data_IF_238951882446
#
_entry.id   IF_238951882446
#
_cell.length_a   1.000
_cell.length_b   1.000
_cell.length_c   1.000
_cell.angle_alpha   90.00
_cell.angle_beta   90.00
_cell.angle_gamma   90.00
#
_symmetry.space_group_name_H-M   'P 1'
#
loop_
_entity.id
_entity.type
_entity.pdbx_description
1 polymer ?
#
# COMPACT_ATOMS: atom_id res chain seq x y z
N UNK A 1 0.07 9.25 28.95
CA UNK A 1 0.85 9.79 28.39
C UNK A 1 0.30 11.99 27.68
N UNK A 2 0.83 12.72 28.11
CA UNK A 2 0.04 13.83 27.69
C UNK A 2 0.29 14.59 26.53
N UNK A 3 -0.91 13.98 25.79
CA UNK A 3 -0.94 14.67 24.21
C UNK A 3 -1.09 15.84 24.25
N UNK A 4 -0.30 16.75 23.90
CA UNK A 4 0.17 17.84 23.65
C UNK A 4 -1.18 18.00 22.60
N UNK A 5 -2.40 18.77 23.00
CA UNK A 5 -2.81 19.44 21.33
C UNK A 5 -2.57 20.72 21.24
N UNK A 6 -1.62 20.72 19.88
CA UNK A 6 -1.21 21.93 18.98
C UNK A 6 -0.87 21.67 17.89
N UNK A 7 -1.52 22.22 16.78
CA UNK A 7 -2.21 23.60 16.49
C UNK A 7 -3.82 23.11 15.32
N UNK A 8 -4.68 22.86 16.38
CA UNK A 8 -5.80 22.99 16.04
C UNK A 8 -6.56 23.85 15.87
N UNK A 9 -6.18 24.66 16.70
CA UNK A 9 -6.58 26.32 16.99
C UNK A 9 -6.67 27.51 16.35
N UNK A 10 -6.00 27.13 15.24
CA UNK A 10 -5.44 28.12 13.97
C UNK A 10 -6.97 28.22 13.30
N UNK A 11 -8.20 27.23 12.92
CA UNK A 11 -9.07 27.15 12.30
C UNK A 11 -10.38 27.80 13.35
N UNK A 12 -10.56 27.80 14.44
CA UNK A 12 -11.51 28.15 14.89
C UNK A 12 -11.29 29.67 15.22
N UNK A 13 -9.94 30.48 15.01
CA UNK A 13 -9.36 31.88 14.94
C UNK A 13 -10.22 32.42 13.94
N UNK A 14 -10.35 31.88 12.56
CA UNK A 14 -10.20 32.56 11.79
C UNK A 14 -12.07 32.20 11.17
N UNK A 15 -12.97 31.37 11.68
CA UNK A 15 -14.41 31.06 11.34
C UNK A 15 -15.27 31.95 12.05
N UNK A 16 -14.17 33.20 13.58
CA UNK A 16 -15.09 33.85 14.41
C UNK A 16 -15.03 35.51 13.57
N UNK A 17 -14.29 35.41 12.40
CA UNK A 17 -14.59 37.17 11.91
C UNK A 17 -15.19 37.28 10.78
N UNK A 18 -15.97 36.00 10.15
CA UNK A 18 -16.54 36.45 9.32
C UNK A 18 -18.20 36.98 9.57
N UNK A 19 -18.38 37.95 10.88
CA UNK A 19 -19.76 38.59 10.88
C UNK A 19 -19.63 40.03 9.49
N UNK A 20 -20.22 39.59 8.37
CA UNK A 20 -20.74 40.38 7.70
C UNK A 20 -21.79 40.13 6.34
N UNK A 21 -22.81 39.00 6.58
CA UNK A 21 -23.62 38.65 5.77
C UNK A 21 -25.00 38.05 6.06
N UNK A 22 -25.63 39.10 5.62
CA UNK A 22 -27.05 38.51 6.39
C UNK A 22 -28.13 38.03 5.80
N UNK A 23 -27.27 36.82 5.22
CA UNK A 23 -28.06 35.08 5.17
C UNK A 23 -27.26 34.18 5.58
N UNK A 24 -28.00 33.94 7.10
CA UNK A 24 -27.69 33.18 7.75
C UNK A 24 -28.44 31.80 7.26
N UNK A 25 -27.44 30.51 6.50
CA UNK A 25 -28.28 29.21 5.89
C UNK A 25 -28.34 29.01 7.34
N UNK A 26 -29.54 28.00 7.76
CA UNK A 26 -30.36 27.04 8.80
C UNK A 26 -29.37 25.75 8.89
N UNK A 27 -27.98 25.85 9.10
CA UNK A 27 -27.82 24.40 9.37
C UNK A 27 -28.59 23.38 10.19
N UNK A 28 -29.22 24.15 11.06
CA UNK A 28 -30.05 23.35 11.87
C UNK A 28 -31.75 22.75 11.55
N UNK A 29 -31.32 23.54 9.98
CA UNK A 29 -32.82 22.54 9.51
C UNK A 29 -32.47 21.55 8.69
N UNK A 30 -33.63 20.13 8.91
CA UNK A 30 -33.32 19.09 8.39
C UNK A 30 -32.89 19.38 6.48
N UNK A 31 -33.89 19.98 6.08
CA UNK A 31 -33.69 20.53 4.65
C UNK A 31 -32.44 20.84 4.00
N UNK A 32 -31.43 21.16 5.33
CA UNK A 32 -30.04 21.66 4.64
C UNK A 32 -29.54 19.87 3.78
N UNK A 33 -29.61 18.77 4.91
CA UNK A 33 -29.15 17.60 4.29
C UNK A 33 -29.59 17.17 2.85
N UNK A 34 -31.00 17.45 2.25
CA UNK A 34 -31.37 17.34 1.50
C UNK A 34 -30.24 18.12 0.35
N UNK A 35 -30.35 19.28 0.51
CA UNK A 35 -30.03 20.38 -0.04
C UNK A 35 -28.54 20.23 -0.43
N UNK A 36 -27.20 19.07 0.37
CA UNK A 36 -26.08 18.73 0.21
C UNK A 36 -26.25 17.01 0.30
N UNK A 37 -27.20 16.63 -0.64
CA UNK A 37 -27.67 15.09 -1.09
C UNK A 37 -26.73 14.23 0.16
N UNK A 38 -27.05 14.40 1.54
CA UNK A 38 -26.51 13.34 2.49
C UNK A 38 -27.85 12.54 2.50
N UNK A 39 -27.53 11.63 2.85
CA UNK A 39 -28.31 10.16 2.58
C UNK A 39 -29.13 10.50 4.41
N UNK A 40 -29.93 10.34 4.10
CA UNK A 40 -31.33 10.46 6.16
C UNK A 40 -30.60 9.47 6.41
N UNK A 41 -29.96 8.55 6.17
CA UNK A 41 -29.31 7.01 6.83
C UNK A 41 -28.42 6.69 6.54
N UNK A 42 -26.98 6.80 7.25
CA UNK A 42 -25.98 5.68 6.26
C UNK A 42 -25.50 5.19 7.91
N UNK A 43 -24.76 4.02 7.94
CA UNK A 43 -23.73 3.50 8.96
C UNK A 43 -24.76 3.39 10.24
N UNK A 44 -26.05 3.23 10.25
CA UNK A 44 -26.71 3.08 11.41
C UNK A 44 -26.88 4.33 11.88
N UNK A 45 -27.02 5.39 11.47
CA UNK A 45 -26.94 6.84 11.85
C UNK A 45 -28.43 7.15 11.56
N UNK A 46 -29.13 8.36 11.65
CA UNK A 46 -30.15 8.93 11.18
C UNK A 46 -29.50 10.42 11.50
N UNK A 47 -29.12 11.19 9.97
CA UNK A 47 -28.40 12.10 10.41
C UNK A 47 -29.16 13.50 11.05
N UNK A 48 -30.69 13.45 10.41
CA UNK A 48 -31.60 14.62 10.59
C UNK A 48 -31.96 14.75 11.99
N UNK A 49 -31.53 13.22 13.14
CA UNK A 49 -31.69 13.28 14.21
C UNK A 49 -30.53 13.71 15.01
N UNK A 50 -29.51 13.23 14.65
CA UNK A 50 -28.03 13.75 14.95
C UNK A 50 -27.65 15.32 14.62
N UNK A 51 -28.31 15.84 13.56
CA UNK A 51 -28.03 17.22 13.33
C UNK A 51 -28.88 18.08 13.74
N UNK A 52 -30.46 17.67 14.30
CA UNK A 52 -31.64 18.51 15.16
C UNK A 52 -30.73 18.42 16.47
N UNK A 53 -30.31 16.90 16.98
CA UNK A 53 -29.93 16.86 18.33
C UNK A 53 -28.60 17.82 18.52
N UNK A 54 -28.13 17.52 17.44
CA UNK A 54 -26.80 18.79 17.94
C UNK A 54 -26.65 19.80 17.84
N UNK A 55 -28.06 20.55 17.03
CA UNK A 55 -28.65 21.80 17.33
C UNK A 55 -29.12 22.55 18.46
N UNK A 56 -29.94 21.74 18.46
CA UNK A 56 -30.69 21.71 20.18
C UNK A 56 -29.64 22.05 21.27
N UNK A 57 -28.42 21.35 21.43
CA UNK A 57 -27.45 21.03 22.47
C UNK A 57 -26.20 22.20 22.34
N UNK A 58 -26.07 22.77 21.02
CA UNK A 58 -24.91 23.00 20.57
C UNK A 58 -25.32 24.60 20.65
N UNK A 59 -25.14 25.47 20.78
CA UNK A 59 -25.32 26.97 20.76
C UNK A 59 -24.15 27.47 20.34
N UNK A 60 -24.12 28.85 19.36
CA UNK A 60 -22.74 28.95 18.65
C UNK A 60 -21.30 30.01 19.46
N UNK A 61 -21.91 30.13 20.83
CA UNK A 61 -21.50 30.54 22.08
C UNK A 61 -20.85 29.80 22.89
N UNK A 62 -20.95 28.86 23.34
CA UNK A 62 -21.29 27.74 24.23
C UNK A 62 -20.65 26.55 23.89
N UNK A 63 -19.37 26.22 24.53
CA UNK A 63 -18.76 25.31 24.45
C UNK A 63 -19.55 23.87 24.80
N UNK A 64 -20.36 22.84 24.15
CA UNK A 64 -20.73 21.43 24.19
C UNK A 64 -20.51 20.56 24.97
N UNK A 65 -19.67 21.03 25.74
CA UNK A 65 -18.53 19.72 26.61
C UNK A 65 -19.52 19.44 28.37
N UNK A 66 -20.61 19.92 28.68
CA UNK A 66 -20.65 20.03 29.60
C UNK A 66 -22.07 19.41 29.51
N UNK A 67 -21.44 17.83 29.69
CA UNK A 67 -23.00 16.51 30.40
C UNK A 67 -23.68 16.06 29.63
N UNK A 68 -23.49 15.71 28.06
CA UNK A 68 -24.24 14.99 27.04
C UNK A 68 -23.53 13.73 27.07
N UNK A 69 -24.16 12.35 27.37
CA UNK A 69 -23.56 11.14 26.84
C UNK A 69 -23.78 10.83 25.69
N UNK A 70 -24.66 11.50 24.55
CA UNK A 70 -24.59 11.44 23.78
C UNK A 70 -23.49 11.77 22.56
N UNK A 71 -22.41 12.97 22.76
CA UNK A 71 -21.86 13.45 22.70
C UNK A 71 -19.92 12.36 23.01
N UNK A 72 -20.28 11.59 23.97
CA UNK A 72 -18.83 10.62 24.00
C UNK A 72 -18.76 10.27 22.83
N UNK A 73 -19.22 9.88 21.59
CA UNK A 73 -18.93 9.70 20.63
C UNK A 73 -17.43 10.14 19.65
N UNK A 74 -16.46 10.33 20.02
CA UNK A 74 -15.83 10.82 19.38
C UNK A 74 -15.68 10.94 17.46
N UNK A 75 -16.84 9.98 16.76
CA UNK A 75 -16.98 10.08 15.24
C UNK A 75 -18.30 11.59 15.43
N UNK A 76 -19.27 11.92 16.21
CA UNK A 76 -20.24 12.74 16.41
C UNK A 76 -19.81 14.14 16.30
N UNK A 77 -18.43 14.29 17.31
CA UNK A 77 -17.62 15.59 17.23
C UNK A 77 -17.05 15.69 15.86
N UNK A 78 -15.91 14.79 15.42
CA UNK A 78 -15.50 14.49 14.00
C UNK A 78 -16.34 14.94 13.11
N UNK A 79 -17.66 14.31 12.73
CA UNK A 79 -18.89 14.92 11.94
C UNK A 79 -19.00 15.96 11.91
N UNK A 80 -19.16 16.70 12.89
CA UNK A 80 -19.46 18.32 12.82
C UNK A 80 -18.96 19.03 12.60
N UNK A 81 -17.50 18.83 13.26
CA UNK A 81 -16.08 19.13 12.44
C UNK A 81 -16.20 19.12 10.76
N UNK A 82 -16.45 18.15 10.54
CA UNK A 82 -16.53 17.93 8.66
C UNK A 82 -17.18 19.11 8.35
N UNK A 83 -18.36 18.79 8.80
CA UNK A 83 -19.63 19.55 7.92
C UNK A 83 -19.24 20.75 8.09
N UNK A 84 -18.88 21.32 9.32
CA UNK A 84 -18.83 22.70 9.49
C UNK A 84 -17.17 23.01 8.33
N UNK A 85 -16.16 22.30 8.52
CA UNK A 85 -15.27 23.01 7.33
C UNK A 85 -15.16 22.20 5.88
N UNK A 86 -16.52 21.92 5.97
CA UNK A 86 -16.81 21.35 4.02
C UNK A 86 -17.53 23.09 3.76
N UNK A 87 -18.03 23.04 4.72
CA UNK A 87 -18.91 24.63 4.55
C UNK A 87 -18.25 25.93 3.78
N UNK A 88 -16.85 25.56 4.82
CA UNK A 88 -16.47 26.97 4.70
C UNK A 88 -15.47 26.81 3.50
N UNK A 89 -14.91 25.72 3.57
CA UNK A 89 -14.13 25.61 2.11
C UNK A 89 -14.80 25.83 0.97
N UNK A 90 -16.11 25.48 0.79
CA UNK A 90 -17.38 25.73 -0.22
C UNK A 90 -17.73 27.02 -0.61
N UNK A 91 -17.23 27.77 0.54
CA UNK A 91 -17.85 29.17 0.09
C UNK A 91 -16.06 29.99 -0.52
N UNK A 92 -15.37 29.46 -0.23
CA UNK A 92 -14.03 29.58 -0.58
C UNK A 92 -13.51 30.32 -2.03
N UNK A 93 -13.21 30.86 -2.85
CA UNK A 93 -12.86 31.24 -4.01
C UNK A 93 -12.29 30.10 -4.55
N UNK A 94 -12.62 29.07 -5.60
CA UNK A 94 -11.98 28.47 -6.24
C UNK A 94 -10.57 28.09 -6.58
N UNK A 95 -10.00 28.78 -6.83
CA UNK A 95 -8.54 29.16 -6.74
C UNK A 95 -8.03 29.22 -5.42
N UNK A 96 -8.51 29.55 -4.49
CA UNK A 96 -7.69 29.76 -3.57
C UNK A 96 -7.85 28.37 -2.62
N UNK A 97 -8.89 27.59 -2.99
CA UNK A 97 -9.62 26.56 -2.37
C UNK A 97 -8.41 25.25 -2.83
N UNK A 98 -8.32 25.33 -3.95
CA UNK A 98 -7.31 24.45 -4.89
C UNK A 98 -5.86 24.47 -4.53
N UNK A 99 -5.32 25.63 -4.26
CA UNK A 99 -4.04 25.80 -3.89
C UNK A 99 -4.36 25.57 -2.18
N UNK A 100 -5.41 25.71 -1.53
CA UNK A 100 -5.11 25.24 -0.28
C UNK A 100 -5.63 23.55 0.51
N UNK A 101 -6.09 22.86 -0.18
CA UNK A 101 -5.94 21.60 -0.45
C UNK A 101 -5.12 21.02 -1.02
N UNK A 102 -4.44 21.50 -1.94
CA UNK A 102 -3.09 21.41 -2.01
C UNK A 102 -2.21 21.74 -1.42
N UNK A 103 -2.05 22.43 -0.76
CA UNK A 103 -0.72 22.74 0.09
C UNK A 103 -1.27 22.01 1.36
N UNK A 104 -2.04 21.99 1.97
CA UNK A 104 -2.72 21.24 3.52
C UNK A 104 -3.42 20.09 3.53
N UNK A 105 -2.13 19.14 2.39
CA UNK A 105 -1.74 18.02 2.75
C UNK A 105 -1.76 17.14 3.94
N UNK A 106 -1.68 18.16 5.27
CA UNK A 106 -1.57 17.87 6.35
C UNK A 106 -3.14 18.02 7.12
N UNK A 107 -4.23 18.06 6.54
CA UNK A 107 -5.66 18.25 6.61
C UNK A 107 -5.99 16.53 7.06
N UNK A 108 -5.55 15.90 6.30
CA UNK A 108 -5.06 14.23 6.54
C UNK A 108 -5.42 13.97 7.84
N UNK A 109 -6.40 13.52 8.39
CA UNK A 109 -7.16 12.79 7.62
C UNK A 109 -8.81 13.11 7.46
N UNK A 110 -8.93 14.59 7.45
CA UNK A 110 -10.60 14.45 7.46
C UNK A 110 -10.66 14.74 5.77
N UNK A 111 -12.03 13.63 5.64
CA UNK A 111 -12.28 13.23 4.57
C UNK A 111 -13.57 13.96 4.10
N UNK A 112 -13.11 15.16 3.31
CA UNK A 112 -13.79 16.27 2.44
C UNK A 112 -14.72 15.56 1.45
N UNK A 113 -14.35 14.30 0.65
CA UNK A 113 -15.41 13.46 0.15
C UNK A 113 -15.57 11.76 0.21
N UNK A 114 -16.91 11.57 -0.12
CA UNK A 114 -17.05 10.33 0.49
C UNK A 114 -16.20 9.02 -0.18
N UNK A 115 -15.47 9.64 -1.20
CA UNK A 115 -14.50 8.78 -1.94
C UNK A 115 -12.94 8.82 -1.14
N UNK A 116 -12.95 9.85 -0.23
CA UNK A 116 -11.80 9.38 0.92
C UNK A 116 -12.59 9.37 1.85
N UNK A 117 -13.01 9.01 2.39
CA UNK A 117 -13.94 8.64 3.70
C UNK A 117 -13.58 7.21 3.53
N UNK A 118 -13.97 6.48 2.40
CA UNK A 118 -13.41 4.93 2.29
C UNK A 118 -12.40 4.40 2.01
N UNK A 119 -10.92 5.05 2.05
CA UNK A 119 -9.28 5.22 1.88
C UNK A 119 -9.42 5.51 3.60
N UNK A 120 -9.96 6.47 4.11
CA UNK A 120 -9.25 6.72 5.82
C UNK A 120 -9.70 5.62 6.86
N UNK A 121 -11.50 5.32 6.23
CA UNK A 121 -11.65 4.27 7.49
C UNK A 121 -10.77 2.74 6.98
N UNK A 122 -10.49 2.39 5.92
CA UNK A 122 -9.73 0.94 5.27
C UNK A 122 -8.56 1.09 5.20
N UNK A 123 -8.03 2.51 5.22
CA UNK A 123 -6.28 2.43 5.02
C UNK A 123 -5.48 3.16 6.52
N UNK A 124 -3.99 3.40 6.28
CA UNK A 124 -3.25 3.90 7.46
C UNK A 124 -2.34 4.76 6.52
N UNK A 125 -2.16 6.03 7.07
CA UNK A 125 -1.18 7.04 6.29
C UNK A 125 0.54 6.15 6.71
N UNK A 126 1.25 6.07 5.77
CA UNK A 126 2.12 5.38 6.06
C UNK A 126 3.20 6.18 6.89
N UNK A 127 2.97 7.38 6.69
CA UNK A 127 4.42 8.70 8.09
C UNK A 127 3.71 8.05 9.37
N UNK A 128 2.83 7.85 9.50
CA UNK A 128 2.17 7.05 10.99
C UNK A 128 3.59 6.33 11.69
N UNK A 129 3.50 5.49 11.01
CA UNK A 129 4.42 3.85 11.28
C UNK A 129 6.20 3.89 10.69
N UNK A 130 6.39 5.01 10.41
CA UNK A 130 7.99 4.83 9.28
C UNK A 130 8.85 5.20 10.66
N UNK A 131 9.42 3.93 10.17
CA UNK A 131 11.03 4.13 10.96
C UNK A 131 12.10 5.13 11.15
N UNK A 132 12.00 6.12 9.65
CA UNK A 132 12.90 7.23 9.93
C UNK A 132 11.96 8.29 10.13
N UNK A 133 11.95 9.01 11.36
CA UNK A 133 11.82 10.03 11.86
C UNK A 133 11.73 11.03 11.21
N UNK A 134 12.90 11.58 10.19
CA UNK A 134 12.91 12.70 9.08
C UNK A 134 12.10 12.14 7.52
N UNK A 135 11.95 11.04 7.58
CA UNK A 135 10.75 10.58 6.40
C UNK A 135 9.76 10.77 6.59
N UNK A 136 9.20 10.63 7.74
CA UNK A 136 7.69 10.61 8.61
C UNK A 136 7.18 12.46 8.39
N UNK A 137 8.41 13.29 8.31
CA UNK A 137 7.86 14.91 8.19
C UNK A 137 7.77 15.20 6.36
N UNK A 138 8.59 14.33 5.91
CA UNK A 138 9.00 14.52 4.59
C UNK A 138 7.30 14.53 3.76
N UNK A 139 7.08 15.61 3.38
CA UNK A 139 6.72 15.99 1.93
C UNK A 139 6.02 14.94 1.10
N UNK A 140 6.89 14.27 0.69
CA UNK A 140 6.72 12.98 -0.04
C UNK A 140 6.10 11.63 0.79
N UNK A 141 5.84 11.58 1.88
CA UNK A 141 5.41 10.78 2.51
C UNK A 141 4.01 11.06 3.22
N UNK A 142 3.52 12.13 3.40
CA UNK A 142 2.10 12.88 3.03
C UNK A 142 1.32 12.27 1.44
N UNK A 143 -0.12 11.50 1.76
CA UNK A 143 -0.87 10.93 0.98
C UNK A 143 -0.39 10.01 0.94
N UNK A 144 0.67 8.92 1.49
CA UNK A 144 0.87 7.48 1.63
C UNK A 144 0.12 6.63 2.12
N UNK A 145 -0.65 5.72 1.72
CA UNK A 145 -1.06 4.78 2.41
C UNK A 145 -1.09 3.55 2.65
N UNK A 146 -1.27 2.06 3.27
CA UNK A 146 -1.75 1.14 3.28
C UNK A 146 -2.69 0.76 3.51
N UNK A 147 -3.36 -0.57 3.66
CA UNK A 147 -4.31 -0.82 4.22
C UNK A 147 -4.82 -1.28 5.49
N UNK A 148 -5.63 -0.78 6.13
CA UNK A 148 -5.38 -1.31 7.87
C UNK A 148 -5.90 -2.61 7.80
N UNK A 149 -4.66 -3.04 8.43
CA UNK A 149 -4.15 -5.01 8.74
C UNK A 149 -3.68 -4.15 10.17
N UNK A 150 -4.72 -5.77 10.91
CA UNK A 150 -3.85 -6.34 12.30
C UNK A 150 -3.88 -7.62 12.02
N UNK A 151 -2.05 -8.01 11.75
CA UNK A 151 -1.37 -9.28 11.32
C UNK A 151 -2.03 -10.18 12.71
N UNK A 152 -1.99 -9.21 13.80
CA UNK A 152 -2.16 -9.72 15.09
C UNK A 152 -3.49 -10.58 15.31
N UNK A 153 -4.96 -9.89 14.58
CA UNK A 153 -6.09 -10.06 14.74
C UNK A 153 -6.57 -10.95 14.15
N UNK A 154 -5.77 -11.59 12.71
CA UNK A 154 -5.89 -12.43 11.69
C UNK A 154 -5.61 -13.70 12.24
N UNK A 155 -4.60 -14.24 13.68
CA UNK A 155 -4.06 -15.42 13.95
C UNK A 155 -3.67 -16.12 12.74
N UNK A 156 -3.57 -14.95 11.37
CA UNK A 156 -2.99 -16.28 10.27
C UNK A 156 -1.61 -16.04 10.04
N UNK A 157 -0.88 -15.33 10.54
CA UNK A 157 0.62 -15.22 10.70
C UNK A 157 1.53 -15.91 11.61
N UNK A 158 2.15 -16.92 11.16
CA UNK A 158 3.00 -17.68 11.88
C UNK A 158 4.13 -17.26 13.04
N UNK A 159 4.41 -15.71 12.50
CA UNK A 159 5.15 -14.87 13.28
C UNK A 159 4.31 -13.58 13.79
N UNK A 160 3.94 -13.45 15.41
CA UNK A 160 3.55 -11.98 16.28
C UNK A 160 4.24 -11.28 16.24
N UNK A 161 4.42 -10.26 15.44
CA UNK A 161 4.94 -9.05 15.50
C UNK A 161 3.55 -7.69 15.19
N UNK A 162 3.58 -6.70 16.32
CA UNK A 162 2.77 -6.02 16.01
C UNK A 162 3.74 -5.04 15.20
N UNK A 163 2.53 -4.30 14.50
CA UNK A 163 3.69 -2.87 14.23
C UNK A 163 4.20 -2.20 14.64
N UNK A 164 3.92 -1.99 15.87
CA UNK A 164 4.85 -0.87 16.56
C UNK A 164 6.09 -1.82 17.40
N UNK A 165 6.31 -3.39 17.17
CA UNK A 165 7.18 -4.01 17.65
C UNK A 165 8.09 -4.09 16.43
N UNK A 166 7.48 -4.14 15.02
CA UNK A 166 8.31 -3.79 13.76
C UNK A 166 9.19 -2.65 13.70
N UNK A 167 8.62 -1.22 14.10
CA UNK A 167 8.90 -0.06 13.72
C UNK A 167 10.00 -0.15 14.75
N UNK A 168 9.69 -0.29 15.57
CA UNK A 168 10.68 -0.22 16.74
C UNK A 168 11.83 -1.32 16.78
N UNK A 169 11.97 -2.08 16.40
CA UNK A 169 12.93 -3.10 16.02
C UNK A 169 13.83 -2.38 14.61
N UNK A 170 13.04 -1.70 13.47
CA UNK A 170 14.05 -0.88 12.50
C UNK A 170 14.25 0.39 13.33
N UNK A 171 13.77 0.92 14.01
CA UNK A 171 14.29 2.10 14.58
C UNK A 171 15.99 1.45 15.24
N UNK A 172 15.63 0.38 16.41
CA UNK A 172 16.68 -0.11 16.92
C UNK A 172 18.02 -0.51 15.71
N UNK A 173 17.41 -1.13 14.80
CA UNK A 173 18.63 -1.56 13.29
C UNK A 173 19.48 -0.59 12.68
N UNK A 174 18.29 0.75 12.71
CA UNK A 174 19.23 1.61 12.05
C UNK A 174 20.11 2.65 12.54
N UNK A 175 19.61 2.96 13.67
CA UNK A 175 20.83 3.22 14.93
C UNK A 175 22.47 2.43 14.92
N UNK A 176 21.80 1.24 15.06
CA UNK A 176 23.53 0.25 14.83
C UNK A 176 23.95 -0.26 14.02
N UNK A 177 23.11 0.88 12.65
CA UNK A 177 23.84 0.41 10.90
C UNK A 177 24.23 1.47 10.42
N UNK A 178 24.25 2.82 10.89
CA UNK A 178 24.62 4.11 10.77
C UNK A 178 24.06 4.14 9.46
N UNK A 179 23.06 4.09 8.91
CA UNK A 179 22.85 4.01 7.98
C UNK A 179 22.91 5.22 7.24
N UNK A 180 23.88 5.20 6.03
CA UNK A 180 23.63 6.74 5.07
C UNK A 180 22.45 6.71 4.24
N UNK A 181 21.96 7.90 4.26
CA UNK A 181 20.55 8.35 3.53
C UNK A 181 20.54 8.16 1.68
N UNK A 182 21.73 7.48 1.32
CA UNK A 182 21.85 7.40 -0.02
C UNK A 182 21.29 6.66 -0.76
N UNK A 183 20.23 5.42 -0.37
CA UNK A 183 19.19 4.90 -0.81
C UNK A 183 18.20 5.89 -1.86
N UNK A 184 17.72 6.66 -1.99
CA UNK A 184 16.34 7.65 -2.47
C UNK A 184 17.40 7.69 -3.56
N UNK A 185 18.46 8.22 -3.69
CA UNK A 185 19.15 8.76 -4.81
C UNK A 185 18.88 8.16 -5.85
N UNK A 186 19.25 6.62 -5.56
CA UNK A 186 19.22 5.28 -6.97
C UNK A 186 18.28 5.29 -7.62
N UNK A 187 16.98 5.09 -6.81
CA UNK A 187 15.48 5.38 -7.75
C UNK A 187 14.78 6.14 -7.97
N UNK A 188 15.29 7.40 -7.67
CA UNK A 188 14.91 8.61 -8.18
C UNK A 188 15.90 8.83 -9.25
N UNK A 189 16.68 8.21 -9.87
CA UNK A 189 17.32 8.30 -11.26
C UNK A 189 16.95 7.25 -11.80
N UNK A 190 15.96 6.49 -11.34
CA UNK A 190 15.56 4.80 -12.53
C UNK A 190 14.27 5.78 -13.20
N UNK A 191 14.42 5.99 -14.60
CA UNK A 191 13.28 6.05 -15.63
C UNK A 191 12.40 5.31 -15.95
N UNK A 192 11.14 5.63 -15.44
CA UNK A 192 10.24 4.37 -15.77
C UNK A 192 10.16 4.20 -17.50
N UNK A 193 9.53 3.08 -18.07
CA UNK A 193 9.67 3.10 -19.68
C UNK A 193 8.20 4.53 -19.47
N UNK A 194 8.07 4.79 -21.01
CA UNK A 194 6.82 5.02 -22.15
C UNK A 194 5.68 4.17 -21.98
N UNK A 195 5.04 4.47 -21.31
CA UNK A 195 3.37 3.37 -21.57
C UNK A 195 3.41 2.73 -22.79
N UNK A 196 4.38 1.51 -23.67
CA UNK A 196 3.98 1.37 -24.99
C UNK A 196 4.01 -0.20 -24.44
N UNK A 197 3.73 -0.95 -23.78
CA UNK A 197 3.64 -2.19 -23.83
C UNK A 197 2.80 -3.32 -24.60
N UNK A 198 3.07 -3.37 -25.19
CA UNK A 198 2.59 -4.47 -25.90
C UNK A 198 2.37 -5.86 -25.52
N UNK A 199 1.43 -5.97 -24.79
CA UNK A 199 0.95 -7.22 -24.22
C UNK A 199 0.02 -8.26 -25.25
N UNK A 200 0.30 -9.65 -25.41
CA UNK A 200 -0.13 -10.17 -25.99
C UNK A 200 -1.40 -10.97 -25.65
N UNK A 201 -2.27 -10.77 -26.70
CA UNK A 201 -3.73 -11.40 -26.60
C UNK A 201 -4.02 -12.06 -25.48
N UNK A 202 -3.32 -12.86 -24.74
CA UNK A 202 -3.48 -14.17 -24.19
C UNK A 202 -3.28 -13.60 -22.68
N UNK A 203 -2.05 -13.17 -23.04
CA UNK A 203 -1.73 -11.84 -21.33
C UNK A 203 -2.90 -11.13 -21.12
N UNK A 204 -3.26 -10.34 -22.02
CA UNK A 204 -4.04 -9.33 -22.12
C UNK A 204 -5.79 -9.58 -21.23
N UNK A 205 -6.17 -11.02 -22.04
CA UNK A 205 -7.31 -11.30 -21.44
C UNK A 205 -7.22 -12.05 -19.90
N UNK A 206 -6.11 -13.01 -19.49
CA UNK A 206 -5.47 -13.05 -18.26
C UNK A 206 -5.37 -11.88 -17.29
N UNK A 207 -4.98 -11.23 -17.64
CA UNK A 207 -4.74 -10.20 -16.90
C UNK A 207 -6.06 -8.65 -16.48
N UNK A 208 -6.52 -8.70 -17.66
CA UNK A 208 -7.64 -7.70 -17.71
C UNK A 208 -8.74 -8.04 -16.65
N UNK A 209 -8.74 -8.77 -15.91
CA UNK A 209 -9.60 -8.94 -14.74
C UNK A 209 -9.13 -8.17 -13.94
N UNK A 210 -8.02 -8.24 -13.38
CA UNK A 210 -7.17 -6.65 -12.55
C UNK A 210 -7.49 -5.41 -12.99
N UNK A 211 -7.55 -5.07 -14.28
CA UNK A 211 -7.59 -3.53 -14.48
C UNK A 211 -8.88 -3.36 -13.98
N UNK A 212 -9.83 -4.41 -14.17
CA UNK A 212 -11.43 -4.04 -13.66
C UNK A 212 -11.11 -3.78 -12.06
N UNK A 213 -11.01 -4.70 -11.82
CA UNK A 213 -10.63 -4.32 -10.13
C UNK A 213 -10.00 -3.03 -9.65
N UNK A 214 -9.13 -3.03 -10.22
CA UNK A 214 -8.40 -1.23 -9.73
C UNK A 214 -9.33 0.04 -10.50
N UNK A 215 -10.05 -0.01 -11.73
CA UNK A 215 -10.68 0.61 -12.18
C UNK A 215 -12.50 0.77 -10.87
N UNK A 216 -12.29 -0.32 -10.13
CA UNK A 216 -13.54 -0.81 -9.28
C UNK A 216 -12.96 0.04 -7.82
N UNK A 217 -11.35 0.69 -7.74
CA UNK A 217 -11.34 1.56 -6.60
C UNK A 217 -11.06 0.56 -5.21
N UNK A 218 -10.39 -1.07 -5.67
CA UNK A 218 -10.36 -1.81 -4.86
C UNK A 218 -8.87 -1.66 -4.42
N UNK A 219 -7.91 -0.79 -4.89
CA UNK A 219 -6.78 -0.76 -4.37
C UNK A 219 -7.29 0.45 -3.20
N UNK A 220 -8.45 0.55 -2.88
CA UNK A 220 -8.67 1.63 -1.62
C UNK A 220 -9.53 0.52 -0.59
N UNK A 221 -9.34 -0.69 -1.16
CA UNK A 221 -10.25 -1.39 -0.17
C UNK A 221 -8.92 -3.00 0.73
N UNK A 222 -9.68 -3.53 1.45
CA UNK A 222 -8.79 -4.82 1.98
C UNK A 222 -8.40 -5.95 1.00
N UNK A 223 -9.02 -5.96 -0.62
CA UNK A 223 -8.82 -6.75 -1.38
C UNK A 223 -8.00 -6.31 -1.83
N UNK A 224 -7.91 -4.73 -2.48
CA UNK A 224 -6.71 -4.40 -3.51
C UNK A 224 -6.73 -5.17 -4.55
N UNK A 225 -6.09 -5.93 -5.37
CA UNK A 225 -5.87 -6.34 -6.72
C UNK A 225 -6.92 -8.12 -6.82
N UNK A 226 -7.23 -8.51 -5.33
CA UNK A 226 -7.78 -9.48 -5.19
C UNK A 226 -9.58 -9.69 -5.27
N UNK A 227 -9.72 -10.93 -5.20
CA UNK A 227 -11.31 -11.32 -5.55
C UNK A 227 -11.94 -11.01 -3.72
N UNK A 228 -11.04 -11.50 -2.73
CA UNK A 228 -11.28 -11.47 -1.34
C UNK A 228 -10.32 -10.31 -0.84
N UNK A 229 -10.70 -9.98 0.37
CA UNK A 229 -10.22 -9.62 1.64
C UNK A 229 -8.91 -9.89 1.98
N UNK A 230 -7.97 -9.41 1.67
CA UNK A 230 -6.38 -9.95 1.26
C UNK A 230 -5.28 -9.60 2.10
N UNK A 231 -5.52 -8.49 2.40
CA UNK A 231 -4.62 -7.23 3.08
C UNK A 231 -3.79 -7.79 4.32
N UNK A 232 -4.42 -8.58 5.29
CA UNK A 232 -3.68 -9.31 6.49
C UNK A 232 -2.85 -9.91 6.02
N UNK A 233 -2.89 -11.10 4.79
CA UNK A 233 -2.01 -12.38 4.39
C UNK A 233 -0.99 -11.91 3.25
N UNK A 234 -1.43 -10.77 3.02
CA UNK A 234 -0.18 -10.31 2.06
C UNK A 234 0.74 -9.18 3.13
N UNK A 235 0.41 -8.70 3.62
CA UNK A 235 1.32 -8.27 5.09
C UNK A 235 1.83 -9.10 5.75
N UNK A 236 1.58 -10.34 6.03
CA UNK A 236 1.83 -11.53 6.71
C UNK A 236 3.12 -12.24 5.48
N UNK A 237 2.49 -12.12 4.58
CA UNK A 237 3.47 -12.85 3.23
C UNK A 237 4.82 -11.93 3.82
N UNK A 238 4.59 -10.65 3.80
CA UNK A 238 6.13 -9.66 3.38
C UNK A 238 6.85 -9.30 4.88
N UNK A 239 6.00 -9.51 6.00
CA UNK A 239 6.67 -10.02 7.04
C UNK A 239 7.45 -10.93 7.56
N UNK A 240 7.03 -12.17 7.16
CA UNK A 240 7.94 -13.27 7.00
C UNK A 240 8.71 -13.32 5.70
N UNK A 241 8.67 -13.09 4.86
CA UNK A 241 9.63 -12.87 3.68
C UNK A 241 10.98 -12.02 4.62
N UNK A 242 9.98 -10.44 5.14
CA UNK A 242 11.42 -9.63 5.35
C UNK A 242 12.15 -10.29 6.29
N UNK A 243 11.38 -11.05 7.53
CA UNK A 243 12.60 -11.53 8.17
C UNK A 243 13.43 -12.56 7.55
N UNK A 244 12.80 -13.44 6.67
CA UNK A 244 13.89 -14.44 6.24
C UNK A 244 15.14 -13.51 4.74
N UNK A 245 14.44 -12.70 4.26
CA UNK A 245 15.54 -12.36 3.44
C UNK A 245 16.36 -11.57 4.08
N UNK A 246 16.01 -10.83 5.94
CA UNK A 246 16.67 -10.09 6.44
C UNK A 246 16.36 -8.77 6.16
N UNK A 247 16.12 -8.01 5.37
CA UNK A 247 15.67 -6.68 5.46
C UNK A 247 16.38 -5.34 6.45
N UNK A 248 16.86 -4.67 5.95
CA UNK A 248 17.57 -3.72 6.72
C UNK A 248 17.26 -2.52 6.28
N UNK A 249 17.10 -1.56 7.12
CA UNK A 249 16.99 0.32 6.68
C UNK A 249 17.97 0.56 5.62
N UNK A 250 17.43 1.19 4.99
CA UNK A 250 17.86 1.66 3.88
C UNK A 250 18.32 1.32 2.46
N UNK A 251 18.27 -0.49 2.71
CA UNK A 251 18.42 -1.42 1.41
C UNK A 251 17.18 -0.68 0.37
N UNK A 252 17.68 -1.25 -0.70
CA UNK A 252 16.93 -1.64 -1.80
C UNK A 252 16.34 -2.49 -2.77
N UNK A 253 14.63 -2.27 -2.62
CA UNK A 253 13.63 -3.73 -3.07
C UNK A 253 13.47 -3.11 -4.17
N UNK A 254 13.25 -4.28 -5.55
CA UNK A 254 12.26 -4.33 -6.66
C UNK A 254 11.11 -5.39 -6.04
N UNK A 255 10.08 -4.76 -6.29
CA UNK A 255 8.82 -5.61 -6.42
C UNK A 255 8.07 -5.74 -7.70
N UNK A 256 7.91 -6.90 -8.53
CA UNK A 256 7.71 -7.28 -9.97
C UNK A 256 6.45 -7.60 -9.60
N UNK A 257 5.53 -6.98 -10.41
CA UNK A 257 3.92 -7.26 -10.37
C UNK A 257 3.34 -6.09 -9.09
N UNK A 258 3.77 -5.42 -8.51
CA UNK A 258 3.83 -4.88 -7.88
C UNK A 258 1.84 -4.44 -7.18
N UNK A 259 1.25 -4.33 -7.93
CA UNK A 259 -0.09 -4.15 -7.76
C UNK A 259 -0.95 -3.12 -7.52
N UNK A 260 -1.35 -2.98 -6.58
CA UNK A 260 -1.52 -1.31 -5.67
C UNK A 260 -0.50 -0.74 -4.55
N UNK A 261 0.70 -1.92 -5.26
CA UNK A 261 2.01 -1.07 -4.36
C UNK A 261 1.90 -1.31 -2.64
N UNK A 262 0.77 -2.03 -2.13
CA UNK A 262 0.63 -2.20 -0.60
C UNK A 262 1.59 -3.07 -0.17
N UNK A 263 2.97 -3.97 -0.83
CA UNK A 263 3.59 -4.81 0.02
C UNK A 263 4.88 -3.88 0.04
N UNK A 264 5.18 -3.31 -1.05
CA UNK A 264 6.32 -2.00 -0.97
C UNK A 264 5.94 -1.41 -0.01
N UNK A 265 4.86 -0.76 -0.06
CA UNK A 265 4.42 0.80 1.00
C UNK A 265 4.42 -0.12 2.75
N UNK A 266 4.41 -1.21 2.58
CA UNK A 266 4.59 -2.16 3.92
C UNK A 266 6.19 -2.17 4.31
N UNK A 267 6.81 -2.45 3.02
CA UNK A 267 8.58 -2.70 3.47
C UNK A 267 8.76 -1.63 3.86
N UNK A 268 8.46 -0.48 3.34
CA UNK A 268 9.56 1.03 3.37
C UNK A 268 8.85 1.56 4.85
N UNK A 269 7.27 0.92 5.63
CA UNK A 269 7.36 1.15 6.80
C UNK A 269 7.82 0.40 7.78
N UNK A 270 7.26 -0.60 7.51
CA UNK A 270 8.11 -1.33 8.72
C UNK A 270 9.68 -2.03 8.51
N UNK A 271 10.06 -1.57 7.77
CA UNK A 271 11.62 -2.02 7.74
C UNK A 271 12.45 -0.86 7.38
N UNK A 272 11.38 0.10 6.82
CA UNK A 272 12.47 1.79 6.31
C UNK A 272 13.39 0.78 5.03
N UNK A 273 12.86 -0.33 4.06
CA UNK A 273 13.15 -0.66 2.83
C UNK A 273 12.74 0.60 1.83
N UNK A 274 13.30 0.90 1.12
CA UNK A 274 13.48 1.97 -0.43
C UNK A 274 12.71 0.99 -1.64
N UNK A 275 12.18 1.25 -2.58
CA UNK A 275 12.24 0.28 -3.37
C UNK A 275 11.77 0.71 -4.64
N UNK A 276 11.21 0.11 -5.48
CA UNK A 276 10.60 0.15 -7.40
C UNK A 276 9.59 -0.92 -7.30
N UNK A 277 8.24 -0.32 -7.52
CA UNK A 277 7.14 -1.34 -8.35
C UNK A 277 7.43 -1.44 -9.49
N UNK A 278 7.46 -2.64 -10.20
CA UNK A 278 6.75 -2.54 -11.44
C UNK A 278 5.28 -3.04 -11.60
N UNK A 279 4.41 -2.84 -12.36
CA UNK A 279 3.10 -3.40 -12.50
C UNK A 279 2.93 -2.74 -14.28
N UNK A 280 1.77 -3.59 -14.44
CA UNK A 280 1.85 -3.71 -16.13
C UNK A 280 0.22 -3.33 -16.16
N UNK A 281 -0.57 -3.34 -14.81
CA UNK A 281 -2.12 -2.96 -15.32
C UNK A 281 -1.89 -1.29 -14.93
N UNK A 282 -2.10 -0.42 -15.65
CA UNK A 282 -1.97 0.77 -15.72
C UNK A 282 -2.61 1.55 -14.30
N UNK A 283 -4.40 0.82 -14.53
CA UNK A 283 -5.11 1.78 -12.72
C UNK A 283 -4.15 1.28 -12.16
N UNK A 284 -3.82 0.19 -11.84
CA UNK A 284 -3.21 -0.32 -10.55
C UNK A 284 -1.73 0.48 -10.26
N UNK A 285 -0.64 0.57 -11.33
CA UNK A 285 0.17 1.76 -10.88
C UNK A 285 -0.02 2.90 -11.01
N UNK A 286 -0.99 3.54 -11.69
CA UNK A 286 -1.37 5.11 -11.93
C UNK A 286 -1.75 4.84 -10.20
N UNK A 287 -2.52 3.87 -9.60
CA UNK A 287 -2.88 3.91 -7.69
C UNK A 287 -1.69 4.07 -6.77
N UNK A 288 -0.49 3.27 -7.08
CA UNK A 288 0.25 3.43 -6.67
C UNK A 288 1.00 4.65 -6.56
N UNK A 289 1.71 5.04 -7.59
CA UNK A 289 2.38 6.20 -7.45
C UNK A 289 1.78 7.08 -7.65
N UNK A 290 0.53 7.38 -7.32
CA UNK A 290 -0.20 8.08 -6.10
C UNK A 290 -0.37 7.86 -5.09
N UNK A 291 -0.51 7.07 -4.41
CA UNK A 291 -0.68 6.95 -2.50
C UNK A 291 -0.17 5.91 -2.40
N UNK A 292 1.12 4.79 -2.52
CA UNK A 292 1.92 4.21 -1.85
C UNK A 292 3.19 4.58 -1.93
N UNK A 293 3.56 4.37 -1.30
CA UNK A 293 5.50 4.71 -0.55
C UNK A 293 6.40 3.78 -1.83
N UNK A 294 6.94 4.49 -2.25
CA UNK A 294 7.89 3.74 -2.97
C UNK A 294 8.01 4.81 -4.55
N UNK A 295 8.97 3.92 -5.50
CA UNK A 295 8.49 4.53 -6.78
C UNK A 295 7.68 3.51 -7.62
N UNK A 296 7.06 3.42 -8.48
CA UNK A 296 6.43 2.90 -9.14
C UNK A 296 6.42 2.99 -10.56
N UNK A 297 6.81 2.26 -11.74
CA UNK A 297 6.83 2.08 -13.20
C UNK A 297 5.42 1.15 -13.86
N UNK A 298 4.96 1.48 -14.36
CA UNK A 298 3.68 1.07 -15.50
C UNK A 298 4.99 0.70 -16.68
N UNK A 299 5.16 -0.65 -16.82
CA UNK A 299 5.81 -1.17 -17.61
C UNK A 299 5.67 -2.69 -17.89
N UNK A 300 5.56 -3.42 -19.01
CA UNK A 300 5.96 -4.85 -19.25
C UNK A 300 7.51 -5.58 -18.17
N UNK A 301 7.01 -6.13 -17.12
CA UNK A 301 8.00 -6.57 -16.62
C UNK A 301 8.75 -8.23 -17.30
N UNK A 302 8.18 -8.46 -18.39
CA UNK A 302 9.46 -9.39 -19.20
C UNK A 302 10.42 -8.64 -19.20
N UNK A 303 10.16 -7.47 -19.27
CA UNK A 303 11.76 -6.27 -20.08
C UNK A 303 11.98 -5.08 -19.31
N UNK A 304 13.13 -5.51 -18.71
CA UNK A 304 13.59 -5.10 -17.54
C UNK A 304 15.01 -4.37 -17.97
N UNK A 305 15.48 -4.41 -18.82
CA UNK A 305 16.58 -3.52 -19.81
C UNK A 305 16.80 -2.30 -19.23
N UNK A 306 15.75 -1.49 -18.94
CA UNK A 306 15.74 -0.16 -18.46
C UNK A 306 15.74 0.28 -16.91
N UNK A 307 15.98 -0.69 -16.08
CA UNK A 307 16.56 -0.64 -14.38
C UNK A 307 18.44 -1.63 -14.88
N UNK A 308 18.97 -1.11 -14.19
CA UNK A 308 20.37 -1.28 -14.23
C UNK A 308 20.33 -2.61 -13.35
N UNK A 309 21.11 -2.81 -13.96
CA UNK A 309 21.86 -4.42 -13.18
C UNK A 309 22.66 -3.89 -11.67
N UNK A 310 22.81 -5.01 -10.78
CA UNK A 310 23.84 -4.62 -9.70
C UNK A 310 22.93 -3.91 -8.76
N UNK A 311 21.52 -3.10 -8.49
CA UNK A 311 20.95 -2.40 -8.09
C UNK A 311 20.10 -1.90 -6.79
N UNK A 312 19.72 -4.04 -6.43
CA UNK A 312 18.75 -3.87 -5.63
C UNK A 312 19.67 -4.69 -4.58
N UNK A 313 18.97 -5.11 -3.22
CA UNK A 313 19.34 -5.86 -2.66
C UNK A 313 18.67 -7.16 -2.58
N UNK A 314 17.06 -6.89 -2.66
CA UNK A 314 15.73 -7.63 -2.66
C UNK A 314 15.39 -7.61 -3.50
N UNK A 315 14.37 -8.63 -4.03
CA UNK A 315 13.79 -8.82 -5.11
C UNK A 315 12.49 -9.65 -4.68
N UNK A 316 11.19 -8.99 -5.11
CA UNK A 316 10.07 -9.61 -4.44
C UNK A 316 8.79 -9.95 -5.33
N UNK A 317 8.24 -11.28 -5.88
CA UNK A 317 7.35 -11.27 -6.31
C UNK A 317 6.18 -12.37 -6.27
N UNK A 318 4.88 -11.96 -5.63
CA UNK A 318 4.50 -12.51 -5.05
C UNK A 318 2.80 -13.05 -5.85
N UNK A 319 2.60 -14.24 -6.25
CA UNK A 319 1.17 -14.07 -7.07
C UNK A 319 1.11 -13.42 -8.27
N UNK A 320 2.55 -13.17 -9.42
CA UNK A 320 2.79 -12.14 -9.83
C UNK A 320 3.25 -13.26 -11.21
N UNK A 321 4.55 -14.04 -11.20
CA UNK A 321 4.78 -14.28 -12.10
C UNK A 321 4.33 -15.60 -12.82
N UNK A 322 3.58 -16.20 -11.86
CA UNK A 322 3.08 -17.26 -12.54
C UNK A 322 1.45 -16.96 -13.34
N UNK A 323 1.57 -16.21 -13.75
CA UNK A 323 0.60 -15.49 -14.72
C UNK A 323 1.60 -15.52 -16.08
N UNK A 324 2.41 -15.52 -16.27
CA UNK A 324 3.81 -15.92 -17.20
C UNK A 324 3.84 -17.38 -17.88
N UNK A 325 3.98 -17.12 -18.87
CA UNK A 325 4.52 -18.70 -19.91
C UNK A 325 5.57 -19.43 -19.04
N UNK A 326 5.79 -20.36 -19.26
CA UNK A 326 7.27 -21.37 -18.54
C UNK A 326 8.29 -20.41 -18.86
N UNK A 327 8.82 -20.43 -20.14
CA UNK A 327 9.32 -19.50 -20.71
C UNK A 327 9.92 -18.00 -20.40
N UNK A 328 8.83 -17.64 -20.11
CA UNK A 328 8.64 -15.98 -19.86
C UNK A 328 8.94 -15.74 -17.94
N UNK A 329 8.50 -16.90 -18.01
CA UNK A 329 8.91 -16.83 -16.15
C UNK A 329 10.24 -16.96 -16.14
N UNK A 330 10.91 -18.22 -16.41
CA UNK A 330 12.36 -18.04 -16.49
C UNK A 330 13.09 -17.14 -16.68
N UNK A 331 12.79 -16.37 -18.32
CA UNK A 331 13.58 -15.63 -18.83
C UNK A 331 13.65 -14.42 -17.55
N UNK A 332 12.22 -14.12 -16.75
CA UNK A 332 12.03 -13.09 -15.75
C UNK A 332 12.54 -12.89 -14.68
N UNK A 333 12.80 -14.16 -14.18
CA UNK A 333 13.60 -15.05 -13.06
C UNK A 333 15.28 -14.46 -13.38
N UNK A 334 15.40 -14.34 -14.37
CA UNK A 334 17.38 -14.28 -14.64
C UNK A 334 17.22 -13.02 -14.57
N UNK A 335 16.02 -12.26 -15.23
CA UNK A 335 16.83 -10.93 -15.36
C UNK A 335 16.50 -10.29 -13.79
N UNK A 336 15.60 -10.41 -12.60
CA UNK A 336 15.41 -10.27 -11.71
C UNK A 336 16.48 -10.72 -10.66
N UNK A 337 17.39 -11.45 -10.79
CA UNK A 337 18.79 -11.89 -10.88
C UNK A 337 19.24 -11.22 -10.91
N UNK A 338 19.92 -10.80 -11.95
CA UNK A 338 20.67 -9.59 -12.68
C UNK A 338 20.17 -8.28 -11.96
N UNK A 339 18.96 -7.95 -11.70
CA UNK A 339 19.22 -6.45 -10.60
C UNK A 339 19.31 -6.49 -9.60
N UNK A 340 19.37 -8.17 -8.56
CA UNK A 340 20.02 -7.87 -7.48
C UNK A 340 22.13 -7.62 -7.12
N UNK A 341 21.98 -7.24 -6.22
CA UNK A 341 23.72 -7.39 -6.05
C UNK A 341 24.39 -8.05 -5.75
N UNK A 342 25.30 -8.58 -6.01
CA UNK A 342 25.87 -9.97 -5.50
C UNK A 342 25.53 -10.29 -4.16
N UNK A 343 25.08 -10.96 -2.98
CA UNK A 343 24.67 -11.77 -2.26
C UNK A 343 23.49 -11.35 -1.99
N UNK A 344 22.92 -10.42 -2.78
CA UNK A 344 21.23 -9.72 -2.79
C UNK A 344 20.47 -11.41 -2.81
N UNK A 345 18.87 -10.73 -2.33
CA UNK A 345 18.24 -12.19 -2.20
C UNK A 345 16.80 -11.99 -3.17
N UNK A 346 16.25 -13.16 -3.58
CA UNK A 346 15.00 -12.91 -4.00
C UNK A 346 14.06 -13.83 -3.06
N UNK A 347 12.73 -13.34 -3.31
CA UNK A 347 11.91 -14.54 -3.07
C UNK A 347 10.52 -14.54 -3.77
N UNK A 348 10.52 -15.61 -4.96
CA UNK A 348 9.20 -15.45 -5.94
C UNK A 348 8.33 -16.59 -5.04
N UNK A 349 6.96 -16.20 -4.71
CA UNK A 349 6.14 -16.92 -4.27
C UNK A 349 5.00 -16.79 -4.94
N UNK A 350 3.96 -18.28 -4.44
CA UNK A 350 2.75 -18.66 -5.05
C UNK A 350 2.75 -18.95 -6.22
N UNK A 351 3.56 -20.50 -6.69
CA UNK A 351 3.98 -20.21 -7.96
C UNK A 351 3.20 -21.63 -7.76
N UNK A 352 2.88 -22.45 -8.80
CA UNK A 352 1.97 -23.20 -9.11
C UNK A 352 2.74 -24.47 -10.01
N UNK A 353 2.82 -25.79 -9.35
CA UNK A 353 3.52 -26.48 -10.55
C UNK A 353 3.32 -26.98 -11.84
N UNK A 354 2.05 -26.96 -12.10
CA UNK A 354 1.94 -27.20 -13.48
C UNK A 354 2.10 -26.30 -14.43
N UNK A 355 2.47 -25.02 -14.05
CA UNK A 355 2.65 -24.10 -15.27
C UNK A 355 4.68 -23.90 -15.27
N UNK A 356 4.80 -24.01 -13.41
CA UNK A 356 6.33 -24.19 -13.48
C UNK A 356 6.86 -24.22 -11.73
N UNK A 357 7.52 -26.12 -12.02
CA UNK A 357 7.79 -26.56 -10.52
C UNK A 357 9.33 -26.53 -10.23
N UNK A 358 9.71 -26.21 -8.89
CA UNK A 358 11.09 -26.36 -7.99
C UNK A 358 11.94 -26.95 -9.49
N UNK A 359 11.98 -28.08 -9.66
CA UNK A 359 13.07 -28.38 -11.00
C UNK A 359 13.50 -27.74 -12.34
N UNK A 360 12.15 -27.17 -12.69
CA UNK A 360 12.24 -26.61 -13.93
C UNK A 360 12.66 -25.21 -13.55
N UNK A 361 12.75 -23.98 -12.33
CA UNK A 361 13.38 -23.09 -11.46
C UNK A 361 14.93 -23.74 -11.24
N UNK A 362 15.26 -24.92 -10.84
CA UNK A 362 16.69 -24.80 -10.86
C UNK A 362 17.64 -25.30 -12.16
N UNK A 363 16.46 -26.18 -12.75
CA UNK A 363 17.04 -25.79 -14.06
C UNK A 363 17.29 -24.65 -14.66
N UNK A 364 16.49 -23.78 -14.80
CA UNK A 364 16.26 -22.50 -15.37
C UNK A 364 17.47 -21.81 -14.51
N UNK A 365 18.05 -21.67 -13.75
CA UNK A 365 19.47 -21.09 -13.23
C UNK A 365 20.71 -21.65 -13.43
N UNK A 366 20.73 -23.16 -13.31
CA UNK A 366 21.80 -23.92 -13.63
C UNK A 366 22.38 -23.43 -15.25
N UNK A 367 21.13 -24.27 -15.61
CA UNK A 367 21.64 -24.12 -17.21
C UNK A 367 20.94 -23.02 -18.17
N UNK A 368 21.28 -21.88 -17.08
CA UNK A 368 20.82 -20.65 -17.92
C UNK A 368 21.02 -20.47 -19.28
N UNK A 369 22.32 -21.02 -19.61
CA UNK A 369 22.86 -20.58 -20.84
C UNK A 369 22.80 -21.47 -21.78
N UNK A 370 22.35 -22.72 -21.66
CA UNK A 370 21.81 -23.74 -22.35
C UNK A 370 20.38 -23.68 -22.80
N UNK A 371 19.48 -23.51 -21.55
CA UNK A 371 18.27 -23.08 -21.77
C UNK A 371 17.49 -22.00 -22.94
N UNK A 372 18.67 -21.02 -22.46
CA UNK A 372 18.42 -19.31 -23.34
C UNK A 372 18.66 -19.74 -24.59
N UNK A 373 20.14 -20.28 -25.26
CA UNK A 373 20.80 -20.58 -26.43
C UNK A 373 19.62 -21.41 -27.57
N UNK A 374 18.60 -22.20 -26.30
CA UNK A 374 17.64 -23.12 -27.34
C UNK A 374 16.52 -22.02 -27.19
N UNK A 375 16.51 -21.06 -27.12
CA UNK A 375 14.82 -20.40 -27.28
C UNK A 375 15.49 -18.58 -27.41
N UNK A 376 16.20 -18.44 -28.37
CA UNK A 376 16.94 -17.18 -28.72
C UNK A 376 17.80 -15.90 -27.81
N UNK A 377 18.65 -15.82 -28.21
CA UNK A 377 19.35 -14.37 -28.62
C UNK A 377 19.85 -13.45 -27.03
N UNK A 378 19.50 -14.17 -25.76
CA UNK A 378 19.95 -13.15 -24.69
C UNK A 378 21.42 -13.49 -24.41
N UNK A 379 22.13 -12.50 -24.25
CA UNK A 379 23.13 -12.27 -23.98
C UNK A 379 24.09 -13.25 -23.36
N UNK A 380 25.49 -13.62 -23.68
CA UNK A 380 26.12 -14.40 -22.74
C UNK A 380 26.65 -14.06 -21.06
N UNK A 381 25.97 -14.72 -20.08
CA UNK A 381 26.04 -14.37 -19.30
C UNK A 381 25.36 -14.94 -17.96
N UNK A 382 25.73 -16.01 -17.73
CA UNK A 382 24.33 -16.74 -16.81
C UNK A 382 24.72 -16.21 -15.28
N UNK A 383 23.58 -16.42 -15.13
CA UNK A 383 23.40 -15.96 -12.57
C UNK A 383 23.49 -17.19 -12.52
N UNK A 384 24.72 -17.28 -10.99
CA UNK A 384 24.76 -18.15 -10.37
C UNK A 384 24.08 -17.96 -9.40
N UNK A 385 23.25 -18.62 -8.26
CA UNK A 385 22.14 -18.32 -7.17
C UNK A 385 22.50 -19.39 -6.67
N UNK A 386 22.55 -19.38 -5.10
CA UNK A 386 21.98 -20.65 -4.21
C UNK A 386 20.55 -20.64 -4.28
N UNK A 387 19.53 -21.77 -4.17
CA UNK A 387 18.09 -22.24 -4.86
C UNK A 387 17.58 -22.96 -3.33
N UNK A 388 16.71 -22.39 -2.93
CA UNK A 388 15.74 -22.96 -1.90
C UNK A 388 14.12 -23.15 -2.42
N UNK A 389 13.52 -24.13 -2.31
CA UNK A 389 12.24 -23.87 -2.42
C UNK A 389 11.24 -24.35 -1.63
N UNK A 390 10.38 -24.15 -1.07
CA UNK A 390 9.93 -24.21 0.66
C UNK A 390 8.18 -24.11 0.14
N UNK A 391 7.59 -25.32 0.36
CA UNK A 391 5.93 -25.15 0.21
C UNK A 391 5.75 -23.84 0.76
N UNK A 392 4.56 -23.54 0.49
CA UNK A 392 3.57 -22.15 1.24
C UNK A 392 3.35 -22.35 2.66
N UNK A 393 2.55 -23.39 2.98
CA UNK A 393 2.16 -24.27 3.51
C UNK A 393 3.29 -24.57 4.99
N UNK A 394 4.41 -24.37 4.84
CA UNK A 394 5.53 -24.39 5.79
C UNK A 394 5.89 -23.17 6.66
N UNK A 395 5.77 -22.30 5.18
CA UNK A 395 6.30 -20.82 5.56
C UNK A 395 5.26 -19.99 6.23
N UNK A 396 3.80 -20.17 5.66
CA UNK A 396 2.69 -19.46 6.09
C UNK A 396 1.83 -20.71 6.94
N UNK A 397 2.24 -21.43 8.08
CA UNK A 397 1.56 -22.18 8.47
C UNK A 397 0.10 -22.09 8.78
N UNK A 398 -0.82 -23.09 8.43
CA UNK A 398 -2.15 -22.71 8.61
C UNK A 398 -2.70 -22.25 9.81
N UNK A 399 -3.15 -21.34 10.34
CA UNK A 399 -4.46 -21.43 11.77
C UNK A 399 -4.58 -22.88 11.54
N UNK A 400 -5.31 -23.62 12.36
CA UNK A 400 -6.02 -24.73 12.80
C UNK A 400 -7.48 -24.19 12.24
N UNK A 401 -7.60 -23.21 12.80
CA UNK A 401 -9.20 -22.59 11.85
C UNK A 401 -8.96 -22.72 10.76
N UNK A 402 -8.49 -22.31 9.83
CA UNK A 402 -7.81 -22.26 8.47
C UNK A 402 -8.43 -23.42 8.38
N UNK A 403 -7.36 -24.37 8.12
CA UNK A 403 -7.68 -25.76 8.09
C UNK A 403 -9.01 -26.23 8.01
N UNK A 404 -9.76 -25.68 9.00
CA UNK A 404 -11.26 -26.59 9.72
C UNK A 404 -11.82 -25.85 8.32
N UNK A 405 -11.83 -24.99 8.23
CA UNK A 405 -13.29 -23.99 7.14
C UNK A 405 -12.62 -24.51 5.42
N UNK A 406 -11.39 -24.88 5.33
CA UNK A 406 -10.89 -24.52 3.92
C UNK A 406 -10.97 -23.72 3.05
N UNK A 407 -11.15 -22.19 3.76
CA UNK A 407 -11.48 -21.21 3.19
C UNK A 407 -10.31 -19.99 2.57
N UNK A 408 -8.88 -20.12 2.74
CA UNK A 408 -7.92 -19.45 2.43
C UNK A 408 -7.58 -20.01 0.77
N UNK A 409 -7.28 -19.06 -0.13
CA UNK A 409 -6.73 -18.91 -1.30
C UNK A 409 -5.20 -18.80 -1.22
N UNK A 410 -4.88 -18.88 -0.08
CA UNK A 410 -3.23 -19.33 0.34
C UNK A 410 -3.13 -20.67 0.31
N UNK A 411 -3.88 -21.18 0.59
CA UNK A 411 -3.87 -22.81 0.66
C UNK A 411 -4.07 -23.29 -0.42
N UNK A 412 -4.21 -23.19 -1.56
CA UNK A 412 -4.43 -23.43 -3.02
C UNK A 412 -3.23 -24.95 -3.27
N UNK A 413 -3.33 -25.62 -2.75
CA UNK A 413 -2.12 -26.78 -2.77
C UNK A 413 -2.02 -27.21 -4.37
N UNK A 414 -1.03 -27.76 -5.00
CA UNK A 414 0.16 -27.15 -4.33
C UNK A 414 0.81 -25.77 -5.12
N UNK A 415 1.25 -24.78 -4.07
CA UNK A 415 1.55 -23.59 -4.14
C UNK A 415 3.26 -23.48 -3.06
N UNK A 416 4.37 -23.40 -3.92
CA UNK A 416 5.35 -23.21 -2.86
C UNK A 416 6.14 -21.53 -3.71
N UNK A 417 6.87 -21.45 -2.83
CA UNK A 417 7.94 -20.62 -2.75
C UNK A 417 8.93 -20.55 -3.26
N UNK A 418 10.00 -19.85 -3.81
CA UNK A 418 11.49 -19.91 -4.15
C UNK A 418 12.15 -19.12 -3.08
N UNK A 419 13.28 -19.48 -2.68
CA UNK A 419 14.20 -17.84 -2.02
C UNK A 419 15.67 -18.39 -2.66
N UNK A 420 16.37 -17.17 -3.55
CA UNK A 420 17.27 -17.22 -4.42
C UNK A 420 18.35 -15.83 -4.00
N UNK A 421 19.61 -16.29 -3.66
CA UNK A 421 20.91 -15.62 -3.28
C UNK A 421 21.64 -15.67 -4.41
N UNK A 422 22.00 -14.22 -4.66
CA UNK A 422 22.87 -14.11 -6.03
C UNK A 422 24.56 -14.72 -5.87
N UNK A 423 24.87 -15.19 -6.60
CA UNK A 423 26.61 -15.43 -5.59
C UNK A 423 27.26 -14.52 -6.94
N UNK A 424 28.44 -14.42 -7.14
CA UNK A 424 29.59 -13.92 -7.72
C UNK A 424 30.36 -14.83 -8.87
#
# INVERSE_FOLDING_TARGET
MIMRLSPVLVVLHYAVQVQHSDSAIPFCEPSFLEYVQCPRHEHGVDWEVFLANACENCQPDELCLENHQSFQCAPGILSAMIIISQYFLIEQPSEDLTQFLGAVASLAPFPFYTSQYSRYANMVPVNLLMCNEEQQRSPKAFNRFVPRVHAEDSGMCGMVYTDDQLVRRCRAMRRNVGVPDRSSTVIDHINCPASTASVDEELAQKIQKYSNRANQLQCQDSRGMWNEAMSDIHKCVLITVGHWLGFRPGQLMLDWGSGCGHKLSWAKMLFDVDGLGVEIQEPAARWAQLYSAGKFCQGDGRELGWIPEDTFDYVISYASIYHLTKLDQCKVGIQLMRKLKIGGKAFLGWNHGPVMNNWEWLKCFQESDAFVKEHEGIGEGGVVVDFDAVEDGYLFPPDARVLKEKRSFLYQYPAYSIFLTRKA
#
